data_IF_955257078829
#
_entry.id   IF_955257078829
#
_cell.length_a   1.000
_cell.length_b   1.000
_cell.length_c   1.000
_cell.angle_alpha   90.00
_cell.angle_beta   90.00
_cell.angle_gamma   90.00
#
_symmetry.space_group_name_H-M   'P 1'
#
loop_
_entity.id
_entity.type
_entity.pdbx_description
1 polymer ?
#
# COMPACT_ATOMS: atom_id res chain seq x y z
N UNK A 1 -17.72 17.85 18.36
CA UNK A 1 -16.82 16.92 18.97
C UNK A 1 -17.55 15.28 18.35
N UNK A 2 -16.79 14.40 17.74
CA UNK A 2 -18.38 13.36 17.30
C UNK A 2 -17.92 12.34 18.43
N UNK A 3 -18.49 12.02 19.16
CA UNK A 3 -18.81 10.99 19.79
C UNK A 3 -18.37 9.16 19.13
N UNK A 4 -17.70 9.16 19.93
CA UNK A 4 -17.15 7.82 19.11
C UNK A 4 -18.02 6.53 19.22
N UNK A 5 -18.59 6.25 18.32
CA UNK A 5 -19.64 5.49 18.19
C UNK A 5 -19.34 3.98 17.36
N UNK A 6 -18.78 3.44 18.22
CA UNK A 6 -19.05 1.79 17.85
C UNK A 6 -19.38 1.10 16.71
N UNK A 7 -20.86 1.18 17.03
CA UNK A 7 -21.94 0.32 16.46
C UNK A 7 -21.96 1.40 14.51
N UNK A 8 -21.18 2.54 14.56
CA UNK A 8 -21.64 3.42 13.37
C UNK A 8 -20.16 2.85 12.71
N UNK A 9 -19.30 2.54 13.17
CA UNK A 9 -17.15 1.69 12.74
C UNK A 9 -18.05 0.60 12.41
N UNK A 10 -18.57 0.01 12.75
CA UNK A 10 -18.81 -1.63 12.49
C UNK A 10 -19.80 -1.79 11.61
N UNK A 11 -20.39 -0.75 11.18
CA UNK A 11 -21.78 -0.57 10.20
C UNK A 11 -20.89 -0.12 9.31
N UNK A 12 -19.74 0.91 8.88
CA UNK A 12 -18.77 1.10 7.89
C UNK A 12 -17.99 0.62 7.34
N UNK A 13 -17.74 -0.32 7.83
CA UNK A 13 -17.01 -1.57 7.85
C UNK A 13 -17.64 -2.62 6.81
N UNK A 14 -18.86 -2.58 7.70
CA UNK A 14 -19.93 -3.99 6.95
C UNK A 14 -20.44 -3.50 5.40
N UNK A 15 -20.50 -1.64 5.48
CA UNK A 15 -20.87 -0.97 4.32
C UNK A 15 -19.50 -1.17 3.06
N UNK A 16 -18.37 -0.87 3.82
CA UNK A 16 -17.00 -0.93 2.80
C UNK A 16 -16.60 -2.28 2.65
N UNK A 17 -17.31 -3.34 2.68
CA UNK A 17 -16.79 -4.86 2.03
C UNK A 17 -16.08 -5.07 0.48
N UNK A 18 -16.67 -4.43 -0.29
CA UNK A 18 -16.42 -4.66 -1.65
C UNK A 18 -14.61 -4.10 -1.31
N UNK A 19 -14.56 -2.96 -1.00
CA UNK A 19 -12.79 -2.70 -1.15
C UNK A 19 -12.02 -3.62 -0.52
N UNK A 20 -12.33 -4.83 0.59
CA UNK A 20 -11.48 -5.84 1.13
C UNK A 20 -11.52 -7.14 0.03
N UNK A 21 -12.59 -7.18 -0.35
CA UNK A 21 -12.96 -8.23 -1.71
C UNK A 21 -11.93 -7.64 -3.23
N UNK A 22 -12.26 -6.20 -2.96
CA UNK A 22 -11.21 -5.70 -4.45
C UNK A 22 -9.48 -5.78 -4.43
N UNK A 23 -9.28 -5.57 -2.91
CA UNK A 23 -7.69 -5.86 -2.46
C UNK A 23 -7.42 -7.10 -2.66
N UNK A 24 -8.21 -8.09 -2.15
CA UNK A 24 -7.89 -9.66 -2.43
C UNK A 24 -8.10 -10.06 -3.82
N UNK A 25 -8.54 -9.04 -4.51
CA UNK A 25 -8.53 -9.43 -6.01
C UNK A 25 -6.87 -9.26 -6.52
N UNK A 26 -6.57 -8.12 -6.40
CA UNK A 26 -5.26 -7.30 -6.57
C UNK A 26 -4.50 -8.13 -6.05
N UNK A 27 -4.50 -8.54 -5.07
CA UNK A 27 -3.33 -9.52 -4.48
C UNK A 27 -3.20 -10.91 -5.41
N UNK A 28 -4.42 -11.23 -5.53
CA UNK A 28 -4.76 -12.75 -6.60
C UNK A 28 -4.31 -12.34 -8.09
N UNK A 29 -4.09 -11.32 -8.25
CA UNK A 29 -4.40 -11.17 -9.74
C UNK A 29 -2.34 -10.76 -9.54
N UNK A 30 -1.65 -9.99 -8.66
CA UNK A 30 -0.08 -9.53 -8.72
C UNK A 30 0.08 -11.11 -8.51
N UNK A 31 -0.29 -12.07 -7.20
CA UNK A 31 0.41 -13.50 -7.54
C UNK A 31 0.25 -13.82 -8.99
N UNK A 32 -1.02 -13.97 -9.33
CA UNK A 32 -1.13 -14.74 -10.51
C UNK A 32 0.42 -14.14 -11.96
N UNK A 33 0.26 -12.82 -12.07
CA UNK A 33 1.41 -12.30 -12.36
C UNK A 33 2.89 -12.58 -12.46
N UNK A 34 3.34 -12.74 -10.87
CA UNK A 34 4.39 -13.51 -10.75
C UNK A 34 4.34 -14.86 -11.08
N UNK A 35 3.40 -15.50 -10.94
CA UNK A 35 3.35 -17.45 -11.84
C UNK A 35 3.38 -17.35 -12.99
N UNK A 36 2.94 -16.25 -13.74
CA UNK A 36 2.77 -16.06 -15.40
C UNK A 36 4.38 -15.70 -15.85
N UNK A 37 4.67 -14.86 -14.99
CA UNK A 37 5.99 -14.33 -15.44
C UNK A 37 7.09 -15.10 -15.86
N UNK A 38 7.42 -15.63 -13.93
CA UNK A 38 8.13 -16.75 -13.62
C UNK A 38 7.77 -17.95 -15.09
N UNK A 39 7.14 -18.71 -14.94
CA UNK A 39 6.52 -19.48 -16.06
C UNK A 39 6.84 -19.21 -17.21
N UNK A 40 7.01 -18.17 -17.75
CA UNK A 40 7.20 -17.53 -19.13
C UNK A 40 8.78 -17.21 -19.29
N UNK A 41 9.43 -16.97 -18.41
CA UNK A 41 10.82 -17.26 -18.19
C UNK A 41 12.07 -18.52 -18.15
N UNK A 42 11.07 -19.61 -17.38
CA UNK A 42 11.27 -21.06 -17.37
C UNK A 42 11.33 -21.05 -18.58
N UNK A 43 10.09 -21.00 -19.61
CA UNK A 43 9.92 -21.81 -20.82
C UNK A 43 10.69 -20.95 -21.41
N UNK A 44 11.07 -19.68 -22.01
CA UNK A 44 12.15 -18.74 -22.52
C UNK A 44 13.25 -19.82 -22.63
N UNK A 45 13.91 -20.04 -21.36
CA UNK A 45 15.01 -20.25 -20.79
C UNK A 45 15.46 -21.60 -21.38
N UNK A 46 14.45 -22.48 -21.03
CA UNK A 46 14.34 -23.89 -21.50
C UNK A 46 14.35 -24.26 -22.84
N UNK A 47 13.71 -23.13 -23.64
CA UNK A 47 13.88 -23.03 -25.23
C UNK A 47 15.18 -23.01 -25.50
N UNK A 48 15.94 -21.61 -24.92
CA UNK A 48 17.06 -21.76 -25.57
C UNK A 48 18.54 -22.67 -24.81
N UNK A 49 17.90 -23.07 -23.64
CA UNK A 49 18.74 -24.10 -22.76
C UNK A 49 19.12 -25.50 -23.88
N UNK A 50 18.11 -25.54 -24.39
CA UNK A 50 17.76 -26.91 -25.24
C UNK A 50 18.55 -27.44 -26.75
N UNK A 51 18.99 -25.74 -26.68
CA UNK A 51 19.35 -25.27 -28.35
C UNK A 51 21.18 -25.92 -27.99
N UNK A 52 21.15 -25.38 -26.83
CA UNK A 52 23.14 -25.83 -25.64
C UNK A 52 23.06 -26.97 -25.65
N UNK A 53 21.78 -28.27 -25.48
CA UNK A 53 21.99 -29.43 -24.48
C UNK A 53 22.08 -29.35 -22.94
N UNK A 54 21.93 -28.17 -22.49
CA UNK A 54 21.23 -27.99 -21.49
C UNK A 54 19.69 -26.72 -21.15
N UNK A 55 18.60 -27.83 -21.51
CA UNK A 55 17.53 -27.54 -21.44
C UNK A 55 17.22 -26.93 -19.79
N UNK A 56 17.32 -27.83 -19.03
CA UNK A 56 17.21 -28.11 -17.32
C UNK A 56 17.66 -26.77 -16.97
N UNK A 57 18.72 -26.26 -17.50
CA UNK A 57 19.51 -25.18 -16.85
C UNK A 57 19.33 -24.03 -16.89
N UNK A 58 18.78 -23.66 -18.90
CA UNK A 58 18.42 -22.97 -19.05
C UNK A 58 17.21 -22.39 -18.56
N UNK A 59 16.26 -23.34 -18.71
CA UNK A 59 14.94 -23.45 -17.61
C UNK A 59 14.80 -22.85 -16.45
N UNK A 60 15.92 -23.16 -15.53
CA UNK A 60 16.09 -22.55 -14.22
C UNK A 60 16.68 -20.76 -14.08
N UNK A 61 17.48 -21.01 -14.96
CA UNK A 61 17.80 -19.56 -15.01
C UNK A 61 17.01 -18.34 -15.64
N UNK A 62 16.53 -18.83 -16.60
CA UNK A 62 15.15 -18.25 -17.31
C UNK A 62 14.55 -17.71 -16.37
N UNK A 63 13.36 -19.01 -15.67
CA UNK A 63 12.94 -18.50 -14.14
C UNK A 63 13.10 -17.73 -13.26
N UNK A 64 14.63 -17.91 -12.77
CA UNK A 64 15.32 -16.91 -11.83
C UNK A 64 14.85 -15.58 -12.30
N UNK A 65 15.36 -15.30 -13.68
CA UNK A 65 15.32 -14.11 -14.11
C UNK A 65 13.98 -13.53 -14.19
N UNK A 66 12.95 -14.47 -14.96
CA UNK A 66 11.66 -13.97 -15.32
C UNK A 66 10.90 -13.57 -13.51
N UNK A 67 11.45 -14.31 -12.28
CA UNK A 67 11.34 -14.35 -11.08
C UNK A 67 11.50 -12.63 -10.66
N UNK A 68 12.58 -12.47 -11.06
CA UNK A 68 13.30 -11.08 -10.98
C UNK A 68 12.83 -10.16 -11.57
N UNK A 69 12.16 -10.13 -12.68
CA UNK A 69 11.63 -9.24 -13.50
C UNK A 69 10.29 -9.07 -13.18
N UNK A 70 9.87 -10.17 -12.79
CA UNK A 70 8.27 -9.84 -11.87
C UNK A 70 8.34 -9.02 -10.68
N UNK A 71 10.05 -9.79 -9.97
CA UNK A 71 9.98 -8.48 -8.52
C UNK A 71 10.05 -7.44 -8.98
N UNK A 72 10.65 -6.93 -9.74
CA UNK A 72 11.17 -5.33 -9.85
C UNK A 72 10.06 -4.64 -10.36
N UNK A 73 9.44 -5.51 -11.44
CA UNK A 73 7.70 -4.84 -11.57
C UNK A 73 6.62 -4.72 -10.81
N UNK A 74 6.66 -5.86 -10.47
CA UNK A 74 5.23 -5.92 -9.08
C UNK A 74 5.87 -5.25 -7.85
N UNK A 75 6.95 -4.53 -7.69
CA UNK A 75 7.29 -3.62 -6.47
C UNK A 75 6.28 -2.16 -6.64
N UNK A 76 7.35 -1.83 -7.98
CA UNK A 76 6.29 -0.70 -8.08
C UNK A 76 4.62 -0.57 -8.48
N UNK A 77 4.16 -1.32 -8.96
CA UNK A 77 3.04 -1.32 -9.77
C UNK A 77 1.89 -2.05 -8.44
N UNK A 78 2.64 -2.71 -7.41
CA UNK A 78 1.40 -3.09 -6.05
C UNK A 78 2.12 -1.82 -5.12
N UNK A 79 2.78 -1.11 -5.13
CA UNK A 79 2.55 -0.06 -3.80
C UNK A 79 1.48 1.46 -4.20
N UNK A 80 1.73 1.52 -5.97
CA UNK A 80 0.48 2.05 -6.43
C UNK A 80 -0.75 1.88 -6.50
N UNK A 81 -1.01 0.34 -6.99
CA UNK A 81 -2.45 -0.15 -7.29
C UNK A 81 -3.04 -0.28 -5.90
N UNK A 82 -2.26 -0.28 -4.71
CA UNK A 82 -2.64 -0.51 -3.31
C UNK A 82 -3.00 0.85 -2.51
N UNK A 83 -2.30 1.65 -3.27
CA UNK A 83 -2.31 3.25 -2.86
C UNK A 83 -3.77 3.55 -3.28
N UNK A 84 -4.32 3.53 -4.65
CA UNK A 84 -5.04 3.73 -5.49
C UNK A 84 -6.50 2.88 -4.63
N UNK A 85 -6.61 2.22 -4.25
CA UNK A 85 -7.42 1.13 -3.62
C UNK A 85 -7.94 1.51 -2.56
N UNK A 86 -7.00 2.33 -1.34
CA UNK A 86 -7.05 2.49 -0.01
C UNK A 86 -7.48 3.86 -0.50
N UNK A 87 -6.67 4.91 -1.44
CA UNK A 87 -7.72 6.52 -1.27
C UNK A 87 -8.70 5.76 -2.19
N UNK A 88 -9.21 5.41 -2.86
CA UNK A 88 -10.88 4.94 -2.99
C UNK A 88 -11.60 4.57 -1.51
N UNK A 89 -10.95 3.93 -1.15
CA UNK A 89 -11.87 3.51 0.14
C UNK A 89 -11.80 4.55 0.85
N UNK A 90 -11.00 5.26 1.29
CA UNK A 90 -11.01 6.16 2.14
C UNK A 90 -12.23 7.40 1.76
N UNK A 91 -11.81 7.74 0.17
CA UNK A 91 -12.94 8.70 -0.10
C UNK A 91 -14.48 8.20 -0.10
N UNK A 92 -14.52 7.03 -0.21
CA UNK A 92 -16.07 6.53 0.13
C UNK A 92 -16.42 6.29 1.52
N UNK A 93 -15.91 6.38 2.38
CA UNK A 93 -15.77 6.09 4.22
C UNK A 93 -16.16 7.70 4.32
N UNK A 94 -14.96 9.16 3.95
CA UNK A 94 -15.66 10.26 4.33
C UNK A 94 -17.36 9.99 3.62
N UNK A 95 -17.55 10.23 2.48
CA UNK A 95 -18.72 10.43 1.79
C UNK A 95 -19.95 9.49 2.82
N UNK A 96 -19.70 8.20 2.85
CA UNK A 96 -20.74 7.60 3.88
C UNK A 96 -20.32 8.07 5.75
N UNK A 97 -19.50 9.13 5.86
CA UNK A 97 -19.84 9.47 7.22
C UNK A 97 -20.83 11.18 7.51
N UNK A 98 -20.42 11.32 5.71
CA UNK A 98 -20.87 12.64 5.63
C UNK A 98 -22.38 12.57 4.91
N UNK A 99 -23.32 11.64 5.52
CA UNK A 99 -24.18 10.76 5.31
C UNK A 99 -24.55 10.42 3.94
N UNK A 100 -24.11 10.56 2.76
CA UNK A 100 -24.46 10.28 1.36
C UNK A 100 -24.61 8.65 1.29
N UNK A 101 -25.36 8.57 0.14
CA UNK A 101 -25.95 7.13 -0.44
C UNK A 101 -24.78 6.86 -1.18
N UNK A 102 -24.00 5.78 -1.08
CA UNK A 102 -23.40 4.89 -2.40
C UNK A 102 -23.66 4.16 -2.96
N UNK A 103 -23.12 3.78 -4.11
CA UNK A 103 -23.95 2.55 -5.19
C UNK A 103 -23.12 1.59 -4.11
N UNK A 104 -24.02 0.11 -4.40
CA UNK A 104 -22.90 -1.13 -3.99
C UNK A 104 -22.04 -1.74 -4.83
N UNK A 105 -21.77 -2.98 -4.11
CA UNK A 105 -21.04 -3.52 -4.81
C UNK A 105 -19.90 -3.13 -5.58
N UNK A 106 -20.10 -3.09 -7.02
CA UNK A 106 -19.06 -3.33 -8.15
C UNK A 106 -18.88 -1.45 -8.74
N UNK A 107 -20.22 -1.07 -8.58
CA UNK A 107 -20.75 0.40 -8.26
C UNK A 107 -19.94 1.35 -7.84
N UNK A 108 -19.53 0.89 -6.08
CA UNK A 108 -18.63 1.34 -5.53
C UNK A 108 -17.49 1.70 -5.52
N UNK A 109 -16.86 1.16 -6.03
CA UNK A 109 -15.49 0.79 -6.59
C UNK A 109 -15.27 1.91 -7.79
N UNK A 110 -15.98 1.60 -8.67
CA UNK A 110 -16.13 2.70 -10.13
C UNK A 110 -16.33 4.27 -9.40
N UNK A 111 -17.42 4.43 -8.98
CA UNK A 111 -17.66 5.64 -7.74
C UNK A 111 -16.00 6.33 -7.43
N UNK A 112 -15.60 5.89 -6.41
CA UNK A 112 -14.20 5.09 -5.76
C UNK A 112 -12.70 6.03 -6.95
N UNK A 113 -13.29 5.51 -7.84
CA UNK A 113 -12.51 5.61 -9.39
C UNK A 113 -12.28 6.84 -9.62
N UNK A 114 -13.76 7.22 -9.51
CA UNK A 114 -13.96 8.46 -10.12
C UNK A 114 -13.93 10.01 -9.38
N UNK A 115 -13.96 9.63 -7.59
CA UNK A 115 -13.44 10.70 -6.77
C UNK A 115 -11.59 10.77 -7.12
N UNK A 116 -10.98 9.97 -6.97
CA UNK A 116 -9.56 9.33 -7.25
C UNK A 116 -9.24 9.85 -8.18
N UNK A 117 -10.10 9.77 -9.34
CA UNK A 117 -9.19 9.98 -11.11
C UNK A 117 -9.58 12.03 -10.75
N UNK A 118 -10.91 12.34 -10.47
CA UNK A 118 -11.11 13.99 -10.75
C UNK A 118 -9.63 14.54 -9.24
N UNK A 119 -9.47 14.12 -8.55
CA UNK A 119 -8.52 14.53 -7.04
C UNK A 119 -6.97 13.89 -7.35
N UNK A 120 -6.71 13.06 -8.49
CA UNK A 120 -5.34 12.45 -8.41
C UNK A 120 -4.19 13.09 -8.46
N UNK A 121 -4.39 14.47 -8.97
CA UNK A 121 -2.87 15.20 -8.79
C UNK A 121 -2.51 15.69 -7.51
N UNK A 122 -4.16 15.44 -6.86
CA UNK A 122 -3.35 16.16 -5.30
C UNK A 122 -3.03 14.61 -4.15
N UNK A 123 -3.75 13.54 -4.43
CA UNK A 123 -3.47 12.22 -3.97
C UNK A 123 -2.22 12.03 -4.37
N UNK A 124 -1.87 12.19 -5.89
CA UNK A 124 -0.21 11.97 -5.92
C UNK A 124 0.94 12.69 -4.81
N UNK A 125 0.28 14.13 -4.91
CA UNK A 125 1.38 15.17 -4.10
C UNK A 125 1.46 14.81 -2.55
N UNK A 126 0.50 14.06 -1.95
CA UNK A 126 0.06 13.50 -0.73
C UNK A 126 1.05 12.12 -0.60
N UNK A 127 1.38 11.82 -1.70
CA UNK A 127 1.88 9.78 -1.33
C UNK A 127 3.06 10.52 -1.25
N UNK A 128 3.45 11.46 -2.38
CA UNK A 128 5.10 11.81 -2.26
C UNK A 128 5.37 12.59 -0.42
N UNK A 129 4.55 13.34 -0.12
CA UNK A 129 4.73 14.03 1.35
C UNK A 129 4.57 12.37 2.33
N UNK A 130 3.89 11.53 2.21
CA UNK A 130 3.74 10.61 2.82
C UNK A 130 5.21 9.75 2.94
N UNK A 131 6.01 9.38 1.34
CA UNK A 131 7.01 8.84 1.40
C UNK A 131 8.47 9.77 1.83
N UNK A 132 8.23 10.85 1.75
CA UNK A 132 8.95 11.85 2.83
C UNK A 132 9.25 11.88 3.75
N UNK A 133 7.91 11.95 4.48
CA UNK A 133 7.67 11.75 6.02
C UNK A 133 8.25 10.03 6.60
N UNK A 134 7.73 9.05 6.37
CA UNK A 134 8.91 7.93 6.09
C UNK A 134 9.89 7.90 6.13
N UNK A 135 10.52 8.45 5.05
CA UNK A 135 12.17 8.49 4.70
C UNK A 135 12.72 9.64 5.90
N UNK A 136 12.18 10.17 6.49
CA UNK A 136 12.81 11.35 7.40
C UNK A 136 12.63 10.45 9.25
N UNK A 137 11.39 9.72 9.33
CA UNK A 137 11.16 8.73 10.47
C UNK A 137 12.20 7.47 10.30
N UNK A 138 12.42 6.94 9.04
CA UNK A 138 13.40 5.79 8.86
C UNK A 138 14.83 6.76 9.36
N UNK A 139 14.98 7.36 9.07
CA UNK A 139 16.61 8.20 9.18
C UNK A 139 16.78 8.66 10.01
N UNK A 140 15.66 9.38 11.25
CA UNK A 140 15.70 9.50 12.28
C UNK A 140 15.99 8.62 13.20
N UNK A 141 14.85 7.48 13.45
CA UNK A 141 15.06 6.05 14.06
C UNK A 141 16.49 5.09 14.03
N UNK A 142 16.76 5.88 12.43
CA UNK A 142 17.92 5.28 12.52
C UNK A 142 19.39 5.99 13.28
N UNK A 143 19.17 7.52 13.58
CA UNK A 143 20.42 8.01 13.95
C UNK A 143 19.90 7.93 15.80
N UNK A 144 18.88 7.85 15.87
CA UNK A 144 18.55 7.53 17.56
C UNK A 144 18.90 6.30 17.83
N UNK A 145 18.84 5.19 17.18
CA UNK A 145 19.53 4.01 17.67
C UNK A 145 20.78 3.71 17.29
N UNK A 146 21.52 4.45 16.34
CA UNK A 146 22.34 4.45 16.33
C UNK A 146 23.25 5.31 17.94
N UNK A 147 22.52 6.42 18.08
CA UNK A 147 23.29 7.05 19.35
C UNK A 147 23.12 6.69 20.42
N UNK A 148 21.56 5.98 20.96
CA UNK A 148 21.18 4.70 21.74
C UNK A 148 22.59 3.78 22.03
N UNK A 149 22.69 2.89 21.27
CA UNK A 149 23.61 1.78 21.11
C UNK A 149 25.21 2.26 21.38
N UNK A 150 25.69 3.62 22.02
CA UNK A 150 26.53 4.09 22.17
C UNK A 150 26.59 4.24 23.86
N UNK A 151 25.64 4.35 24.19
CA UNK A 151 25.37 4.78 25.73
C UNK A 151 25.05 3.47 26.33
N UNK A 152 26.19 3.27 27.19
CA UNK A 152 26.26 2.01 28.03
C UNK A 152 25.18 2.16 29.20
N UNK A 153 23.78 2.17 28.81
CA UNK A 153 22.63 2.67 29.91
C UNK A 153 21.87 1.44 29.98
N UNK A 154 21.39 0.80 31.05
CA UNK A 154 20.60 -0.50 31.22
C UNK A 154 19.21 -0.01 31.50
N UNK A 155 18.38 -0.40 29.92
CA UNK A 155 16.94 -0.15 29.86
C UNK A 155 16.64 0.85 28.90
N UNK A 156 18.04 1.50 28.39
CA UNK A 156 17.03 2.47 27.56
C UNK A 156 16.38 1.79 25.69
N UNK A 157 17.58 0.67 25.84
CA UNK A 157 16.77 0.17 24.35
C UNK A 157 15.23 -0.20 24.88
N UNK A 158 14.33 -0.41 25.90
CA UNK A 158 13.41 -0.80 25.94
C UNK A 158 12.50 0.44 26.09
N UNK A 159 12.61 1.58 26.43
CA UNK A 159 12.38 3.29 26.29
C UNK A 159 12.30 3.61 24.82
N UNK A 160 13.50 3.23 24.06
CA UNK A 160 13.89 3.58 22.97
C UNK A 160 12.61 2.52 22.14
N UNK A 161 12.62 1.35 21.95
CA UNK A 161 11.54 0.58 21.58
C UNK A 161 10.37 1.21 21.29
N UNK A 162 9.88 1.68 22.80
CA UNK A 162 8.48 2.27 23.05
C UNK A 162 8.23 3.33 22.49
N UNK A 163 8.88 4.41 22.65
CA UNK A 163 8.77 5.42 21.97
C UNK A 163 8.99 5.11 20.55
N UNK A 164 9.66 4.71 19.82
CA UNK A 164 10.06 4.14 18.34
C UNK A 164 8.13 3.51 17.77
N UNK A 165 7.67 2.77 18.68
CA UNK A 165 6.58 2.19 18.58
C UNK A 165 5.25 3.26 18.71
N UNK A 166 5.47 3.96 19.47
CA UNK A 166 4.25 5.33 19.32
C UNK A 166 4.70 6.12 18.39
N UNK A 167 5.91 6.28 17.88
CA UNK A 167 5.84 7.43 16.72
C UNK A 167 5.46 6.90 15.55
N UNK A 168 5.50 5.32 15.40
CA UNK A 168 5.27 5.08 14.50
C UNK A 168 4.00 4.74 14.08
N UNK A 169 3.11 4.45 15.76
CA UNK A 169 1.85 4.31 15.49
C UNK A 169 0.79 5.60 15.31
N UNK A 170 1.10 6.40 15.32
CA UNK A 170 1.41 7.83 15.34
C UNK A 170 0.99 8.48 14.09
N UNK A 171 2.34 7.71 13.23
CA UNK A 171 2.45 8.46 11.66
C UNK A 171 1.94 7.59 11.17
N UNK A 172 1.80 6.09 11.57
CA UNK A 172 0.97 4.80 9.95
C UNK A 172 -0.12 5.22 10.01
N UNK A 173 -0.95 5.86 10.45
CA UNK A 173 -2.32 6.63 9.72
C UNK A 173 -2.31 7.97 9.19
N UNK A 174 -1.49 8.88 9.22
CA UNK A 174 -1.26 10.42 9.14
C UNK A 174 -1.77 10.55 7.33
N UNK A 175 -1.36 9.96 6.89
CA UNK A 175 -1.75 10.03 5.46
C UNK A 175 -3.14 10.16 5.05
N UNK A 176 -3.74 9.19 5.75
CA UNK A 176 -5.40 8.14 5.85
C UNK A 176 -5.97 9.85 6.49
N UNK A 177 -5.59 10.25 7.34
CA UNK A 177 -6.45 11.14 7.97
C UNK A 177 -6.35 12.45 7.29
N UNK A 178 -4.94 13.02 6.99
CA UNK A 178 -4.50 14.11 5.66
C UNK A 178 -5.90 14.16 4.56
N UNK A 179 -5.88 13.27 4.08
CA UNK A 179 -6.45 12.76 2.55
C UNK A 179 -7.86 12.75 3.11
N UNK A 180 -8.34 11.95 4.05
CA UNK A 180 -9.56 11.75 4.37
C UNK A 180 -10.24 13.53 4.54
N UNK A 181 -9.14 14.25 5.51
CA UNK A 181 -9.57 15.65 5.51
C UNK A 181 -9.66 16.37 4.45
N UNK A 182 -8.66 16.33 3.48
CA UNK A 182 -8.85 16.97 2.56
C UNK A 182 -9.81 16.94 1.45
N UNK A 183 -10.20 15.21 1.40
CA UNK A 183 -11.89 14.95 0.68
C UNK A 183 -12.98 15.55 1.37
N UNK A 184 -13.21 15.66 2.71
CA UNK A 184 -13.71 16.31 3.74
C UNK A 184 -14.49 17.69 3.15
N UNK A 185 -13.29 18.48 3.53
CA UNK A 185 -13.57 19.69 2.94
C UNK A 185 -13.49 20.25 1.69
N UNK A 186 -13.27 19.45 0.29
CA UNK A 186 -13.21 19.68 -0.35
C UNK A 186 -12.13 20.22 -1.09
N UNK A 187 -11.25 20.25 -0.99
CA UNK A 187 -9.75 21.02 -0.75
C UNK A 187 -9.69 21.09 -2.67
N UNK A 188 -9.76 22.57 -3.38
CA UNK A 188 -9.32 22.75 -4.16
C UNK A 188 -7.25 22.82 -4.40
N UNK A 189 -6.85 23.11 -3.51
CA UNK A 189 -5.56 22.77 -3.19
C UNK A 189 -5.05 21.58 -1.85
N UNK A 190 -3.93 21.48 -2.24
CA UNK A 190 -3.01 19.91 -1.25
C UNK A 190 -2.41 20.92 -0.16
#
# INVERSE_FOLDING_TARGET
MMDFKLGEVLSLMGKTLPFLIFRFLIYFGITLAYVLITGIGAGIGYGVGSIAGEAEAGGLWGGMAGFGIAGVIMYFLREYLLYLVKAGHIAVLVELMEGKTIPGGKGQIDYAQGIVRERFAQASILFGVDQLIKGVLRAFNRVFFSIASFLPIPGIQGIAKFINAVINLSLTYLDEVILAYNLKIRAENP
#
